data_IF_812648396410
#
_entry.id   IF_812648396410
#
_cell.length_a   1.000
_cell.length_b   1.000
_cell.length_c   1.000
_cell.angle_alpha   90.00
_cell.angle_beta   90.00
_cell.angle_gamma   90.00
#
_symmetry.space_group_name_H-M   'P 1'
#
loop_
_entity.id
_entity.type
_entity.pdbx_description
1 polymer ?
#
# COMPACT_ATOMS: atom_id res chain seq x y z
N UNK A 1 15.00 -26.58 -20.86
CA UNK A 1 15.31 -25.82 -21.39
C UNK A 1 14.14 -25.22 -20.03
N UNK A 2 13.68 -25.15 -19.03
CA UNK A 2 12.36 -24.90 -17.79
C UNK A 2 12.54 -23.26 -18.17
N UNK A 3 11.46 -22.76 -18.89
CA UNK A 3 11.16 -21.54 -18.93
C UNK A 3 11.24 -20.78 -18.16
N UNK A 4 11.68 -19.49 -18.14
CA UNK A 4 11.66 -18.22 -17.31
C UNK A 4 10.97 -17.77 -16.71
N UNK A 5 9.77 -18.32 -17.29
CA UNK A 5 7.89 -17.91 -16.24
C UNK A 5 8.01 -18.73 -15.39
N UNK A 6 8.32 -19.85 -14.99
CA UNK A 6 8.30 -20.50 -14.35
C UNK A 6 9.45 -20.78 -13.48
N UNK A 7 10.54 -20.10 -13.41
CA UNK A 7 11.29 -19.31 -12.60
C UNK A 7 10.61 -18.62 -11.99
N UNK A 8 10.60 -17.41 -12.35
CA UNK A 8 10.27 -16.11 -12.08
C UNK A 8 8.89 -16.50 -11.54
N UNK A 9 7.69 -17.18 -11.36
CA UNK A 9 6.43 -17.81 -10.73
C UNK A 9 6.71 -18.60 -9.47
N UNK A 10 7.53 -19.13 -9.53
CA UNK A 10 8.39 -20.11 -8.37
C UNK A 10 8.91 -19.48 -7.72
N UNK A 11 10.05 -17.91 -8.08
CA UNK A 11 10.38 -17.03 -6.92
C UNK A 11 9.20 -16.25 -6.50
N UNK A 12 8.11 -15.88 -7.21
CA UNK A 12 6.38 -15.34 -6.74
C UNK A 12 6.37 -15.87 -5.85
N UNK A 13 6.25 -17.30 -5.35
CA UNK A 13 5.50 -18.45 -4.33
C UNK A 13 6.54 -18.43 -3.13
N UNK A 14 8.08 -18.82 -3.42
CA UNK A 14 9.44 -18.38 -2.72
C UNK A 14 9.04 -17.20 -1.94
N UNK A 15 8.53 -16.14 -2.02
CA UNK A 15 8.18 -14.80 -1.59
C UNK A 15 7.34 -14.96 -0.56
N UNK A 16 6.54 -15.45 -1.02
CA UNK A 16 5.48 -15.79 0.21
C UNK A 16 5.86 -16.70 1.51
N UNK A 17 6.71 -17.44 1.19
CA UNK A 17 7.42 -18.05 1.91
C UNK A 17 8.46 -17.57 3.00
N UNK A 18 9.08 -16.31 2.64
CA UNK A 18 10.11 -16.24 3.66
C UNK A 18 10.52 -14.85 4.21
N UNK A 19 8.97 -14.13 4.62
CA UNK A 19 9.01 -13.05 5.69
C UNK A 19 7.93 -13.35 6.77
N UNK A 20 8.44 -14.53 7.67
CA UNK A 20 7.94 -14.60 8.57
C UNK A 20 8.63 -14.57 9.82
N UNK A 21 9.50 -13.12 9.95
CA UNK A 21 9.38 -12.72 11.29
C UNK A 21 9.33 -11.44 11.49
N UNK A 22 8.20 -11.10 12.41
CA UNK A 22 7.60 -10.48 13.17
C UNK A 22 6.70 -10.46 14.29
N UNK A 23 7.26 -11.26 15.05
CA UNK A 23 5.77 -11.44 16.06
C UNK A 23 5.36 -10.61 16.75
N UNK A 24 4.40 -9.92 16.52
CA UNK A 24 3.36 -9.16 17.35
C UNK A 24 2.22 -9.90 17.96
N UNK A 25 2.16 -10.29 19.02
CA UNK A 25 0.29 -10.54 19.33
C UNK A 25 -0.12 -8.86 19.44
N UNK A 26 -1.38 -8.94 18.67
CA UNK A 26 -2.13 -7.56 18.77
C UNK A 26 -3.37 -8.02 19.10
N UNK A 27 -3.93 -8.53 20.43
CA UNK A 27 -5.10 -7.98 20.39
C UNK A 27 -5.60 -6.88 20.72
N UNK A 28 -5.89 -5.94 20.21
CA UNK A 28 -6.72 -4.37 20.30
C UNK A 28 -7.54 -3.92 19.42
N UNK A 29 -8.84 -3.50 20.02
CA UNK A 29 -10.09 -3.31 19.35
C UNK A 29 -10.05 -2.31 18.33
N UNK A 30 -8.90 -1.92 18.07
CA UNK A 30 -8.60 -0.96 17.09
C UNK A 30 -8.03 -1.53 16.07
N UNK A 31 -8.84 -0.95 14.54
CA UNK A 31 -8.97 -1.19 13.40
C UNK A 31 -7.65 -1.09 12.24
N UNK A 32 -6.39 0.21 13.01
CA UNK A 32 -5.74 0.48 12.34
C UNK A 32 -4.55 0.14 13.63
N UNK A 33 -3.60 -0.15 12.90
CA UNK A 33 -1.69 -0.18 13.85
C UNK A 33 -0.72 0.10 13.33
N UNK A 34 0.15 1.32 13.88
CA UNK A 34 1.76 1.30 13.64
C UNK A 34 2.44 0.71 13.59
N UNK A 35 3.38 0.33 12.84
CA UNK A 35 4.33 -0.27 13.00
C UNK A 35 5.69 0.49 12.33
N UNK A 36 6.86 0.79 12.99
CA UNK A 36 7.81 1.32 11.44
C UNK A 36 9.20 0.81 11.73
N UNK A 37 10.57 1.46 11.02
CA UNK A 37 11.77 1.43 10.98
C UNK A 37 12.18 2.41 11.68
N UNK A 38 11.01 3.77 11.79
CA UNK A 38 11.36 5.14 12.62
C UNK A 38 9.95 5.56 13.15
N UNK A 39 10.28 6.44 14.15
CA UNK A 39 8.75 6.71 14.81
C UNK A 39 7.67 7.35 14.13
N UNK A 40 6.61 7.40 13.92
CA UNK A 40 5.14 7.99 13.66
C UNK A 40 5.20 9.17 14.33
N UNK A 41 5.36 10.25 13.92
CA UNK A 41 4.51 11.70 14.28
C UNK A 41 3.18 11.35 14.48
N UNK A 42 2.63 12.67 15.97
CA UNK A 42 1.22 12.77 15.83
C UNK A 42 0.48 12.94 15.18
N UNK A 43 0.94 13.85 14.33
CA UNK A 43 0.15 14.42 12.79
C UNK A 43 0.22 13.45 11.50
N UNK A 44 0.68 12.32 11.49
CA UNK A 44 0.79 11.28 10.67
C UNK A 44 0.40 10.39 11.22
N UNK A 45 -0.10 9.67 12.31
CA UNK A 45 -1.07 9.37 13.03
C UNK A 45 -2.50 10.01 12.07
N UNK A 46 -2.40 11.38 12.42
CA UNK A 46 -3.73 12.06 12.31
C UNK A 46 -4.43 11.63 11.00
N UNK A 47 -2.82 11.90 9.87
CA UNK A 47 -3.30 12.09 8.70
C UNK A 47 -4.05 10.49 7.98
N UNK A 48 -3.15 9.42 8.46
CA UNK A 48 -3.34 8.25 8.47
C UNK A 48 -4.80 7.44 8.55
N UNK A 49 -5.31 8.25 10.16
CA UNK A 49 -6.47 8.17 10.70
C UNK A 49 -8.05 8.71 9.64
N UNK A 50 -7.64 10.10 10.00
CA UNK A 50 -8.49 10.81 9.22
C UNK A 50 -8.74 10.49 7.80
N UNK A 51 -7.63 10.23 7.06
CA UNK A 51 -7.72 9.57 5.54
C UNK A 51 -8.73 8.33 5.49
N UNK A 52 -8.51 7.22 6.69
CA UNK A 52 -9.46 6.14 6.42
C UNK A 52 -10.40 6.38 6.38
N UNK A 53 -11.03 7.72 7.15
CA UNK A 53 -12.52 8.06 7.29
C UNK A 53 -13.23 8.10 5.95
N UNK A 54 -12.32 9.07 4.70
CA UNK A 54 -12.51 9.48 3.63
C UNK A 54 -13.05 7.87 2.69
N UNK A 55 -11.80 7.31 3.10
CA UNK A 55 -12.13 6.36 1.95
C UNK A 55 -12.84 5.10 2.60
N UNK A 56 -14.21 4.37 1.66
CA UNK A 56 -15.48 4.16 2.26
C UNK A 56 -15.03 2.47 2.53
N UNK A 57 -15.25 2.30 3.70
CA UNK A 57 -15.32 1.43 4.82
C UNK A 57 -13.17 0.58 5.11
N UNK A 58 -12.39 1.72 5.23
CA UNK A 58 -11.06 1.51 5.38
C UNK A 58 -11.01 1.76 6.83
N UNK A 59 -11.67 2.89 7.67
CA UNK A 59 -11.41 2.67 8.84
C UNK A 59 -12.25 1.64 10.00
N UNK A 60 -13.35 0.56 9.48
CA UNK A 60 -13.68 -0.57 9.87
C UNK A 60 -12.78 -2.00 9.22
N UNK A 61 -11.47 -1.46 8.85
CA UNK A 61 -10.75 -2.76 7.76
C UNK A 61 -9.68 -2.74 9.02
N UNK A 62 -9.21 -4.04 9.46
CA UNK A 62 -7.52 -4.16 9.70
C UNK A 62 -6.75 -3.94 8.83
N UNK A 63 -6.28 -2.79 8.74
CA UNK A 63 -4.88 -2.11 8.30
C UNK A 63 -3.82 -1.63 9.35
N UNK A 64 -2.95 -2.13 9.12
CA UNK A 64 -1.05 -2.18 9.32
C UNK A 64 -0.45 -1.23 8.63
N UNK A 65 -0.31 0.35 9.06
CA UNK A 65 0.47 1.44 8.56
C UNK A 65 2.00 0.56 9.03
N UNK A 66 2.81 1.07 8.12
CA UNK A 66 4.25 0.26 7.92
C UNK A 66 5.24 1.62 7.33
N UNK A 67 6.28 2.05 8.45
CA UNK A 67 7.32 3.12 7.88
C UNK A 67 8.55 2.14 7.25
N UNK A 68 8.83 1.78 5.98
CA UNK A 68 10.13 0.37 5.69
C UNK A 68 10.56 1.31 4.15
N UNK A 69 11.44 0.45 4.07
CA UNK A 69 12.07 0.76 2.71
C UNK A 69 11.38 -0.03 1.68
N UNK A 70 11.22 0.87 1.01
CA UNK A 70 10.59 0.33 -0.16
C UNK A 70 10.96 0.91 -1.96
N UNK A 71 10.96 0.45 -2.85
CA UNK A 71 10.93 0.48 -4.03
C UNK A 71 10.61 2.01 -4.84
N UNK A 72 9.56 2.14 -3.81
CA UNK A 72 8.47 3.73 -4.12
C UNK A 72 7.95 3.90 -3.20
N UNK A 73 7.25 5.31 -3.10
CA UNK A 73 6.71 6.01 -2.15
C UNK A 73 6.11 5.59 -1.43
N UNK A 74 4.78 4.30 -1.42
CA UNK A 74 4.03 3.90 -0.71
C UNK A 74 3.91 2.42 -1.60
N UNK A 75 2.89 1.47 -1.08
CA UNK A 75 2.55 -0.11 -1.29
C UNK A 75 2.02 -0.43 -0.43
N UNK A 76 0.08 -1.21 -0.81
CA UNK A 76 -0.74 -1.92 -0.28
C UNK A 76 -0.57 -3.01 -0.67
N UNK A 77 -0.90 -4.07 0.50
CA UNK A 77 -0.49 -5.42 -0.09
C UNK A 77 -1.88 -6.13 1.55
N UNK A 78 -2.83 -7.22 0.70
CA UNK A 78 -2.62 -8.05 1.98
C UNK A 78 -1.67 -8.89 2.80
N UNK A 79 -1.69 -9.01 3.87
CA UNK A 79 -0.86 -9.55 4.55
C UNK A 79 -1.25 -11.18 4.47
N UNK A 80 0.10 -11.94 3.76
CA UNK A 80 0.04 -13.05 3.66
C UNK A 80 -0.32 -13.68 4.34
N UNK A 81 -0.34 -14.02 5.75
CA UNK A 81 -0.73 -15.07 6.22
C UNK A 81 -2.24 -14.84 6.80
N UNK A 82 -3.10 -13.72 5.98
CA UNK A 82 -4.25 -13.41 6.20
C UNK A 82 -5.18 -13.65 4.77
N UNK A 83 -4.25 -13.63 3.75
CA UNK A 83 -5.04 -13.54 2.81
C UNK A 83 -5.82 -14.83 1.81
N UNK A 84 -6.05 -15.76 2.47
CA UNK A 84 -7.01 -16.84 2.17
C UNK A 84 -8.46 -16.48 3.39
N UNK A 85 -8.51 -16.12 3.98
CA UNK A 85 -9.45 -15.13 4.51
C UNK A 85 -9.98 -14.71 3.86
N UNK A 86 -11.77 -14.91 4.67
CA UNK A 86 -12.83 -14.17 3.52
C UNK A 86 -12.14 -12.68 3.87
N UNK A 87 -13.00 -11.68 3.00
CA UNK A 87 -12.02 -10.46 2.88
C UNK A 87 -12.10 -9.70 4.44
N UNK A 88 -13.74 -9.68 4.53
CA UNK A 88 -14.10 -9.28 5.64
C UNK A 88 -13.14 -9.61 6.60
N UNK A 89 -12.23 -10.73 7.01
CA UNK A 89 -11.36 -11.09 8.17
C UNK A 89 -10.20 -11.16 7.89
N UNK A 90 -9.50 -10.65 6.75
CA UNK A 90 -7.95 -10.29 6.22
C UNK A 90 -7.53 -9.06 6.62
N UNK A 91 -5.99 -8.80 7.19
CA UNK A 91 -5.29 -7.68 7.41
C UNK A 91 -4.59 -7.48 6.44
N UNK A 92 -4.51 -5.85 5.98
CA UNK A 92 -3.90 -5.13 4.74
C UNK A 92 -2.56 -4.46 5.77
N UNK A 93 -1.39 -4.83 4.83
CA UNK A 93 -0.34 -3.52 5.30
C UNK A 93 -0.27 -2.03 4.43
N UNK A 94 -0.57 -1.36 4.76
CA UNK A 94 0.32 0.20 4.12
C UNK A 94 1.70 0.63 3.90
N UNK A 95 2.51 0.00 3.48
CA UNK A 95 3.66 0.81 3.70
C UNK A 95 3.44 1.75 2.95
N UNK A 96 4.55 2.60 3.50
CA UNK A 96 5.20 4.17 2.77
C UNK A 96 6.53 3.92 3.47
N UNK A 97 7.59 4.83 2.68
CA UNK A 97 8.77 4.98 2.55
C UNK A 97 9.52 5.74 3.53
N UNK A 98 10.53 5.16 4.36
CA UNK A 98 10.84 5.88 5.55
C UNK A 98 12.28 6.53 5.31
N UNK A 99 12.82 7.63 5.43
CA UNK A 99 13.96 8.35 5.66
C UNK A 99 15.28 7.31 5.92
N UNK A 100 15.72 6.83 4.51
CA UNK A 100 17.03 7.13 4.78
C UNK A 100 18.03 7.42 4.22
N UNK A 101 19.15 7.30 4.50
CA UNK A 101 20.42 8.33 3.85
C UNK A 101 20.56 8.16 2.21
N UNK A 102 19.82 7.91 1.44
CA UNK A 102 19.73 7.29 0.04
C UNK A 102 18.46 7.97 -0.28
N UNK A 103 17.03 8.39 -0.02
CA UNK A 103 15.80 8.40 -0.53
C UNK A 103 15.78 9.53 0.35
N UNK A 104 15.33 11.01 -0.96
CA UNK A 104 15.36 11.69 -1.40
C UNK A 104 13.90 12.05 -1.03
N UNK A 105 12.52 10.94 -0.99
CA UNK A 105 11.60 11.02 -1.18
C UNK A 105 10.22 9.41 -0.03
N UNK A 106 11.17 10.00 0.61
CA UNK A 106 10.38 9.45 2.36
C UNK A 106 9.12 10.21 2.45
N UNK A 107 8.35 9.82 3.54
CA UNK A 107 7.12 10.00 3.93
C UNK A 107 7.48 11.01 4.85
N UNK A 108 8.56 11.24 5.54
CA UNK A 108 8.68 11.99 6.77
C UNK A 108 8.88 13.42 6.14
N UNK A 109 9.14 13.81 4.78
CA UNK A 109 9.59 14.59 3.91
C UNK A 109 8.39 15.20 3.36
N UNK A 110 6.93 14.25 3.07
CA UNK A 110 6.12 14.99 1.87
C UNK A 110 5.43 15.72 3.03
N UNK A 111 4.98 16.83 2.46
CA UNK A 111 3.83 17.88 2.75
C UNK A 111 2.62 17.16 3.12
N UNK A 112 2.13 17.53 4.46
CA UNK A 112 0.86 16.94 4.36
C UNK A 112 0.02 16.30 3.73
N UNK A 113 -0.63 17.60 3.06
CA UNK A 113 -1.34 17.43 1.60
C UNK A 113 -0.78 16.08 0.79
N UNK A 114 0.37 16.16 0.52
CA UNK A 114 0.90 15.04 -0.31
C UNK A 114 0.85 13.97 0.59
N UNK A 115 1.35 13.63 1.64
CA UNK A 115 0.77 12.60 2.36
C UNK A 115 -0.52 12.05 2.34
N UNK A 116 -1.26 12.60 3.13
CA UNK A 116 -2.56 12.37 2.50
C UNK A 116 -3.03 11.91 1.23
N UNK A 117 -2.35 12.26 0.55
CA UNK A 117 -2.50 11.81 -0.99
C UNK A 117 -2.20 10.62 -0.92
N UNK A 118 -0.91 10.16 -0.96
CA UNK A 118 -0.37 8.66 -0.81
C UNK A 118 -1.43 8.11 -0.19
N UNK A 119 -1.67 8.54 1.15
CA UNK A 119 -2.14 7.33 2.01
C UNK A 119 -3.46 6.82 1.41
N UNK A 120 -4.20 8.11 0.72
CA UNK A 120 -5.58 8.00 -0.02
C UNK A 120 -5.49 6.92 -1.22
N UNK A 121 -4.31 7.11 -2.00
CA UNK A 121 -4.12 6.22 -2.53
C UNK A 121 -3.79 4.71 -2.52
N UNK A 122 -3.07 4.83 -1.42
CA UNK A 122 -2.69 3.18 -0.64
C UNK A 122 -4.16 2.47 0.01
N UNK A 123 -5.09 3.71 0.57
CA UNK A 123 -6.23 2.85 0.75
C UNK A 123 -7.46 2.71 -0.42
N UNK A 124 -7.27 3.03 -1.23
CA UNK A 124 -7.79 2.49 -2.41
C UNK A 124 -7.65 1.64 -2.90
N UNK A 125 -6.35 0.73 -2.87
CA UNK A 125 -5.90 -0.32 -3.18
C UNK A 125 -6.38 -1.13 -2.23
N UNK A 126 -6.34 -0.91 -1.17
CA UNK A 126 -6.79 -1.62 0.08
C UNK A 126 -8.25 -1.91 -0.46
N UNK A 127 -9.56 -1.03 -1.00
CA UNK A 127 -10.65 -1.08 -0.98
C UNK A 127 -11.00 -1.98 -2.14
N UNK A 128 -10.18 -2.03 -3.09
CA UNK A 128 -9.87 -2.66 -4.17
C UNK A 128 -9.84 -4.61 -3.95
N UNK A 129 -8.87 -4.43 -2.63
CA UNK A 129 -8.78 -5.76 -2.61
C UNK A 129 -9.83 -6.35 -1.59
N UNK A 130 -10.64 -5.50 -1.23
CA UNK A 130 -11.88 -6.29 -0.26
C UNK A 130 -13.01 -6.81 -1.07
N UNK A 131 -12.96 -6.44 -2.09
CA UNK A 131 -13.99 -7.14 -3.49
C UNK A 131 -13.08 -8.18 -4.06
N UNK A 132 -12.18 -8.28 -3.67
CA UNK A 132 -11.67 -9.63 -4.24
C UNK A 132 -11.64 -10.94 -3.26
N UNK A 133 -12.20 -12.03 -3.73
CA UNK A 133 -11.82 -13.41 -3.77
C UNK A 133 -10.32 -13.93 -3.64
N UNK A 134 -10.20 -14.99 -2.72
CA UNK A 134 -8.34 -15.38 -3.23
C UNK A 134 -7.54 -15.73 -4.50
N UNK A 135 -8.36 -16.32 -5.15
CA UNK A 135 -8.04 -16.68 -6.35
C UNK A 135 -7.76 -15.58 -7.60
N UNK A 136 -8.78 -14.16 -7.25
CA UNK A 136 -8.86 -13.19 -8.12
C UNK A 136 -7.73 -12.13 -7.58
N UNK A 137 -7.31 -12.24 -6.16
CA UNK A 137 -5.98 -11.87 -5.77
C UNK A 137 -4.79 -12.31 -6.10
N UNK A 138 -4.93 -13.43 -6.33
CA UNK A 138 -3.13 -14.24 -6.99
C UNK A 138 -3.50 -13.94 -8.37
N UNK A 139 -4.27 -14.03 -9.42
CA UNK A 139 -4.06 -13.74 -10.42
C UNK A 139 -3.87 -12.25 -10.75
N UNK A 140 -4.77 -11.47 -9.53
CA UNK A 140 -3.78 -9.73 -10.23
C UNK A 140 -2.62 -9.81 -9.67
N UNK A 141 -2.06 -10.15 -8.62
CA UNK A 141 -0.66 -10.34 -8.51
C UNK A 141 0.45 -10.69 -9.58
N UNK A 142 -0.48 -11.81 -10.08
CA UNK A 142 0.28 -12.11 -10.91
C UNK A 142 0.57 -11.24 -12.20
N UNK A 143 -0.76 -10.43 -12.62
CA UNK A 143 -1.00 -9.77 -14.02
C UNK A 143 -0.03 -8.09 -13.64
N UNK A 144 -0.03 -7.63 -12.07
CA UNK A 144 0.32 -6.62 -12.14
C UNK A 144 2.22 -6.95 -12.06
N UNK A 145 2.49 -7.76 -11.83
CA UNK A 145 3.99 -7.99 -11.82
C UNK A 145 4.57 -7.81 -13.20
N UNK A 146 3.80 -8.80 -14.38
CA UNK A 146 4.10 -9.17 -15.44
C UNK A 146 3.79 -8.47 -16.64
N UNK A 147 2.36 -7.36 -16.36
CA UNK A 147 1.74 -6.70 -17.36
C UNK A 147 1.66 -5.25 -17.16
N UNK A 148 2.81 -4.49 -17.68
CA UNK A 148 2.76 -2.94 -17.69
C UNK A 148 1.29 -2.19 -17.83
N UNK A 149 0.64 -3.03 -18.92
CA UNK A 149 -0.07 -2.17 -19.54
C UNK A 149 -1.43 -2.76 -18.26
N UNK A 150 -1.57 -3.57 -17.36
CA UNK A 150 -2.39 -3.79 -16.26
C UNK A 150 -2.02 -3.18 -15.10
N UNK A 151 -0.81 -2.82 -15.09
CA UNK A 151 -0.32 -2.12 -13.90
C UNK A 151 -0.70 -0.53 -14.26
N UNK A 152 -0.41 0.17 -15.03
CA UNK A 152 -0.94 1.39 -15.28
C UNK A 152 -2.25 1.73 -15.51
N UNK A 153 -3.10 0.73 -16.29
CA UNK A 153 -4.53 0.74 -16.00
C UNK A 153 -5.35 0.52 -14.44
N UNK A 154 -4.21 -0.58 -13.45
CA UNK A 154 -5.12 -0.42 -11.93
C UNK A 154 -4.42 1.24 -11.78
N UNK A 155 -2.99 1.40 -11.87
CA UNK A 155 -2.71 2.80 -11.22
C UNK A 155 -3.60 3.98 -11.40
N UNK A 156 -4.16 3.89 -12.67
CA UNK A 156 -4.78 5.01 -13.17
C UNK A 156 -5.96 4.70 -12.59
N UNK A 157 -6.56 3.94 -12.61
CA UNK A 157 -8.42 3.46 -11.95
C UNK A 157 -7.77 3.83 -10.50
N UNK A 158 -7.13 3.97 -9.82
CA UNK A 158 -6.66 4.04 -8.04
C UNK A 158 -6.63 5.63 -8.13
N UNK A 159 -6.07 6.15 -8.85
CA UNK A 159 -6.38 7.38 -8.90
C UNK A 159 -7.35 7.95 -9.17
N UNK A 160 -7.81 7.96 -10.37
CA UNK A 160 -9.37 8.30 -10.16
C UNK A 160 -9.95 7.92 -9.38
N UNK A 161 -10.00 7.00 -8.59
CA UNK A 161 -11.10 6.43 -7.44
C UNK A 161 -10.93 7.42 -6.41
N UNK A 162 -9.15 7.75 -6.16
CA UNK A 162 -8.76 8.69 -4.77
C UNK A 162 -9.37 10.04 -5.28
N UNK A 163 -8.97 10.43 -6.28
CA UNK A 163 -9.75 11.76 -7.11
C UNK A 163 -11.40 11.77 -6.66
N UNK A 164 -12.29 10.63 -7.27
CA UNK A 164 -13.74 10.49 -6.80
C UNK A 164 -14.09 10.30 -5.79
N UNK A 165 -12.80 10.20 -4.32
CA UNK A 165 -13.56 9.93 -2.86
C UNK A 165 -13.10 12.10 -2.58
N UNK A 166 -13.08 12.78 -3.25
CA UNK A 166 -12.79 14.28 -3.27
C UNK A 166 -11.09 14.80 -2.94
N UNK A 167 -10.58 13.53 -3.04
CA UNK A 167 -8.99 13.92 -2.91
C UNK A 167 -8.24 14.59 -3.81
N UNK A 168 -8.87 15.30 -4.82
CA UNK A 168 -8.40 15.65 -6.21
C UNK A 168 -7.17 16.84 -6.08
N UNK A 169 -7.01 17.58 -4.41
CA UNK A 169 -5.94 18.29 -4.08
C UNK A 169 -4.86 17.60 -4.18
N UNK A 170 -5.05 16.51 -2.67
CA UNK A 170 -3.86 16.03 -2.40
C UNK A 170 -3.56 15.08 -3.18
N UNK A 171 -3.75 14.46 -3.99
CA UNK A 171 -3.21 13.70 -5.64
C UNK A 171 -2.52 14.67 -6.25
N UNK A 172 -2.77 15.97 -6.31
CA UNK A 172 -2.49 16.77 -7.34
C UNK A 172 -0.52 16.94 -6.35
N UNK A 173 -1.25 17.88 -5.43
CA UNK A 173 0.30 17.46 -4.66
C UNK A 173 1.46 16.22 -4.36
N UNK A 174 0.53 14.93 -4.38
CA UNK A 174 1.92 14.05 -4.60
C UNK A 174 2.14 14.01 -5.45
N UNK A 175 1.48 14.06 -6.48
CA UNK A 175 2.48 14.20 -8.12
C UNK A 175 3.23 15.16 -8.81
N UNK A 176 2.73 16.37 -7.97
CA UNK A 176 3.97 17.54 -8.25
C UNK A 176 5.05 17.11 -7.39
N UNK A 177 4.93 17.04 -6.32
CA UNK A 177 6.48 16.26 -5.03
C UNK A 177 7.13 15.03 -5.99
N UNK A 178 6.36 14.35 -6.35
CA UNK A 178 7.38 13.05 -7.16
C UNK A 178 7.68 13.72 -8.72
N UNK A 179 6.82 14.40 -9.34
CA UNK A 179 7.70 14.97 -10.87
C UNK A 179 8.92 16.00 -10.36
N UNK A 180 8.67 16.70 -9.51
CA UNK A 180 9.53 17.80 -8.95
C UNK A 180 11.02 17.19 -8.20
N UNK A 181 10.97 15.97 -7.39
CA UNK A 181 12.20 15.01 -7.39
C UNK A 181 12.80 14.66 -8.55
N UNK A 182 12.07 14.31 -9.77
CA UNK A 182 13.11 13.98 -10.69
C UNK A 182 12.54 11.95 -11.01
N UNK A 183 11.55 11.56 -10.02
CA UNK A 183 11.04 10.26 -11.05
C UNK A 183 9.94 10.27 -11.61
N UNK A 184 9.45 11.11 -12.26
CA UNK A 184 8.16 10.80 -13.22
C UNK A 184 9.21 10.42 -14.55
N UNK A 185 9.74 8.71 -14.51
CA UNK A 185 9.92 8.42 -15.62
C UNK A 185 8.88 7.44 -16.30
#
# INVERSE_FOLDING_TARGET
MFDSIYTKALLFLIIISFFSCVGTKIHDDRFHTFTCKSEWSETEIEICESTSTIIEGSDSTKIIFKKTNLPGQGQAQPLLRTVWRKPKNRTYVVSVQFCNKRNDLCFDILPDSAKTGLVGHELVHVQDYKNRGFFNMLWMGIKYSLCKKYRTRIEYVTDSTTIANGMGYEVLNLLRFVENSGLAS
#
